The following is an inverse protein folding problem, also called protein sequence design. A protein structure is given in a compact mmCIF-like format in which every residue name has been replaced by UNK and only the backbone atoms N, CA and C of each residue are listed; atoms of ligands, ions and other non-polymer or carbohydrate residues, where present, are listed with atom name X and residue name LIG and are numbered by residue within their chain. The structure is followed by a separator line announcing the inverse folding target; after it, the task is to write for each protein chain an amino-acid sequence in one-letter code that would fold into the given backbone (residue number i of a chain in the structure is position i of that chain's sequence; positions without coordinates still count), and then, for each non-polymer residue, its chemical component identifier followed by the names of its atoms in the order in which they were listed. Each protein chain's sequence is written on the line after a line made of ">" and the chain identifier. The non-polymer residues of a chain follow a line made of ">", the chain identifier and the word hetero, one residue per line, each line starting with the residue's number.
data_IF_353534709441
#
_entry.id   IF_353534709441
#
_cell.length_a   1.000
_cell.length_b   1.000
_cell.length_c   1.000
_cell.angle_alpha   90.00
_cell.angle_beta   90.00
_cell.angle_gamma   90.00
#
_symmetry.space_group_name_H-M   'P 1'
#
loop_
_entity.id
_entity.type
_entity.pdbx_description
1 polymer ?
#
# COMPACT_ATOMS: atom_id res chain seq x y z
N UNK A 1 2.48 -16.38 64.85
CA UNK A 1 3.75 -15.58 64.12
C UNK A 1 4.45 -16.39 64.27
N UNK A 2 5.85 -15.69 63.34
CA UNK A 2 5.52 -15.32 62.15
C UNK A 2 5.57 -16.82 60.67
N UNK A 3 5.12 -16.58 59.71
CA UNK A 3 6.04 -15.86 58.45
C UNK A 3 6.41 -16.89 57.37
N UNK A 4 6.65 -17.60 56.63
CA UNK A 4 7.39 -17.71 55.59
C UNK A 4 6.18 -17.32 54.12
N UNK A 5 5.97 -16.53 53.40
CA UNK A 5 5.43 -16.77 52.25
C UNK A 5 6.73 -16.89 51.27
N UNK A 6 6.08 -17.99 50.00
CA UNK A 6 6.41 -18.45 48.81
C UNK A 6 5.35 -18.06 47.71
N UNK A 7 6.17 -16.75 47.00
CA UNK A 7 5.17 -16.62 45.77
C UNK A 7 5.71 -17.31 45.03
N UNK A 8 4.80 -17.61 43.73
CA UNK A 8 4.86 -17.84 42.69
C UNK A 8 5.40 -19.13 41.97
N UNK A 9 4.62 -19.92 41.04
CA UNK A 9 4.03 -19.18 39.54
C UNK A 9 3.39 -20.27 39.58
N UNK A 10 2.27 -20.18 38.94
CA UNK A 10 1.38 -20.71 38.20
C UNK A 10 1.70 -20.09 36.74
N UNK A 11 2.08 -20.88 35.82
CA UNK A 11 2.40 -21.37 34.62
C UNK A 11 1.01 -21.19 33.59
N UNK A 12 0.33 -20.09 33.66
CA UNK A 12 -0.46 -20.62 32.50
C UNK A 12 0.27 -20.33 31.19
N UNK A 13 0.23 -21.91 30.57
CA UNK A 13 0.40 -21.82 28.74
C UNK A 13 -0.58 -21.34 28.61
N UNK A 14 -0.55 -20.02 28.38
CA UNK A 14 -1.96 -19.47 27.00
C UNK A 14 -1.40 -19.79 25.91
N UNK A 15 -1.60 -20.92 25.39
CA UNK A 15 -1.30 -21.37 23.72
C UNK A 15 -2.08 -20.10 23.11
N UNK A 16 -1.42 -19.33 22.62
CA UNK A 16 -1.73 -18.29 21.57
C UNK A 16 -2.32 -19.27 20.14
N UNK A 17 -3.16 -19.52 20.01
CA UNK A 17 -4.25 -20.00 19.15
C UNK A 17 -4.16 -18.83 18.30
N UNK A 18 -3.52 -18.62 17.69
CA UNK A 18 -3.71 -17.10 16.22
C UNK A 18 -4.90 -17.76 16.04
N UNK A 19 -5.99 -16.38 16.07
CA UNK A 19 -7.29 -16.78 15.79
C UNK A 19 -7.41 -16.45 14.27
N UNK A 20 -7.94 -17.85 13.61
CA UNK A 20 -7.66 -17.95 12.10
C UNK A 20 -9.13 -17.40 11.94
N UNK A 21 -10.55 -17.05 13.25
CA UNK A 21 -11.50 -16.70 12.81
C UNK A 21 -11.64 -14.91 12.60
N UNK A 22 -10.44 -13.86 12.76
CA UNK A 22 -10.90 -12.69 12.13
C UNK A 22 -10.93 -12.55 10.89
N UNK A 23 -10.66 -13.58 10.15
CA UNK A 23 -10.30 -12.92 8.50
C UNK A 23 -11.76 -13.74 8.08
N UNK A 24 -12.06 -14.36 8.33
CA UNK A 24 -13.27 -15.39 7.71
C UNK A 24 -14.80 -14.32 8.26
N UNK A 25 -14.48 -13.56 10.11
CA UNK A 25 -15.97 -12.43 9.94
C UNK A 25 -15.97 -11.88 9.13
N UNK A 26 -14.54 -11.23 9.29
CA UNK A 26 -14.25 -9.50 7.84
C UNK A 26 -15.26 -10.37 6.52
N UNK A 27 -14.69 -11.26 6.30
CA UNK A 27 -15.01 -11.87 4.69
C UNK A 27 -16.27 -11.69 4.87
N UNK A 28 -17.20 -12.48 5.26
CA UNK A 28 -18.29 -12.60 5.69
C UNK A 28 -19.20 -11.55 5.69
N UNK A 29 -18.72 -10.20 6.23
CA UNK A 29 -19.40 -8.83 6.11
C UNK A 29 -19.02 -7.94 5.06
N UNK A 30 -17.73 -8.11 4.45
CA UNK A 30 -17.89 -7.56 3.21
C UNK A 30 -18.88 -8.08 1.81
N UNK A 31 -19.40 -9.30 2.30
CA UNK A 31 -19.90 -9.84 1.13
C UNK A 31 -20.86 -8.84 0.33
N UNK A 32 -21.62 -8.22 1.38
CA UNK A 32 -22.68 -7.45 1.19
C UNK A 32 -22.35 -6.18 0.87
N UNK A 33 -21.44 -5.65 1.13
CA UNK A 33 -21.38 -4.28 1.12
C UNK A 33 -20.59 -3.44 -0.09
N UNK A 34 -20.20 -2.43 -0.43
CA UNK A 34 -19.99 -1.27 -1.58
C UNK A 34 -18.10 -1.73 -1.39
N UNK A 35 -17.96 -1.62 -2.76
CA UNK A 35 -16.17 -1.45 -2.84
C UNK A 35 -15.36 -0.36 -1.89
N UNK A 36 -16.19 0.89 -1.92
CA UNK A 36 -15.68 1.73 -0.95
C UNK A 36 -15.29 1.10 0.50
N UNK A 37 -16.94 0.73 0.78
CA UNK A 37 -16.56 0.28 2.15
C UNK A 37 -15.54 -0.87 2.42
N UNK A 38 -15.95 -1.73 1.58
CA UNK A 38 -14.44 -2.63 1.83
C UNK A 38 -13.24 -1.98 1.91
N UNK A 39 -13.04 -1.56 0.78
CA UNK A 39 -11.62 -0.29 0.95
C UNK A 39 -10.95 0.13 2.47
N UNK A 40 -12.27 0.86 2.59
CA UNK A 40 -11.93 1.71 3.74
C UNK A 40 -12.11 0.49 5.14
N UNK A 41 -12.84 -0.21 5.25
CA UNK A 41 -12.35 -1.32 6.60
C UNK A 41 -11.07 -2.51 6.52
N UNK A 42 -10.23 -2.31 4.95
CA UNK A 42 -8.83 -2.42 5.18
C UNK A 42 -8.34 -1.35 5.27
N UNK A 43 -8.71 0.06 5.51
CA UNK A 43 -7.66 0.67 6.24
C UNK A 43 -7.28 1.80 4.33
N UNK A 44 -7.84 2.05 3.48
CA UNK A 44 -7.28 2.21 1.92
C UNK A 44 -8.01 3.69 2.51
N UNK A 45 -6.88 4.73 2.14
CA UNK A 45 -7.31 5.94 1.18
C UNK A 45 -7.90 6.33 0.29
N UNK A 46 -8.99 6.81 0.10
CA UNK A 46 -9.63 6.83 -1.54
C UNK A 46 -9.55 8.75 -1.58
N UNK A 47 -9.59 8.26 -2.64
CA UNK A 47 -9.05 9.98 -3.67
C UNK A 47 -10.24 10.51 -3.34
N UNK A 48 -11.48 9.78 -4.00
CA UNK A 48 -12.66 10.51 -3.49
C UNK A 48 -13.13 11.08 -1.97
N UNK A 49 -12.48 10.94 -1.31
CA UNK A 49 -12.32 11.67 0.16
C UNK A 49 -11.20 12.96 0.97
N UNK A 50 -10.85 13.01 -0.72
CA UNK A 50 -10.17 14.22 -0.80
C UNK A 50 -10.73 15.45 -1.09
N UNK A 51 -10.25 16.59 -1.54
CA UNK A 51 -11.43 17.91 -1.74
C UNK A 51 -10.66 18.02 -3.00
N UNK A 52 -11.51 18.53 -4.13
CA UNK A 52 -11.81 18.92 -5.68
C UNK A 52 -10.31 18.80 -6.27
N UNK A 53 -9.86 19.74 -5.56
CA UNK A 53 -8.72 20.07 -6.35
C UNK A 53 -7.54 19.18 -6.13
N UNK A 54 -6.86 18.83 -5.04
CA UNK A 54 -6.37 17.37 -4.73
C UNK A 54 -6.81 16.04 -5.68
N UNK A 55 -8.29 15.83 -5.71
CA UNK A 55 -8.89 14.75 -6.64
C UNK A 55 -8.35 14.50 -7.63
N UNK A 56 -8.60 15.77 -8.96
CA UNK A 56 -7.95 15.98 -9.76
C UNK A 56 -6.75 16.16 -9.98
N UNK A 57 -5.97 16.53 -9.44
CA UNK A 57 -4.35 16.44 -9.41
C UNK A 57 -4.42 14.65 -9.28
N UNK A 58 -4.67 14.33 -8.44
CA UNK A 58 -4.12 12.58 -7.93
C UNK A 58 -4.88 12.35 -9.11
N UNK A 59 -5.86 12.01 -9.67
CA UNK A 59 -6.38 11.43 -11.05
C UNK A 59 -5.67 11.63 -12.41
N UNK A 60 -5.35 12.87 -12.47
CA UNK A 60 -4.26 13.10 -13.49
C UNK A 60 -2.80 12.53 -13.28
N UNK A 61 -2.63 12.24 -12.17
CA UNK A 61 -1.28 11.67 -11.68
C UNK A 61 -1.58 10.13 -12.11
N UNK A 62 -2.51 9.50 -11.23
CA UNK A 62 -2.94 8.06 -11.47
C UNK A 62 -2.96 7.70 -13.07
N UNK A 63 -3.58 8.46 -13.45
CA UNK A 63 -3.58 8.42 -14.99
C UNK A 63 -2.29 7.61 -16.12
N UNK A 64 -1.79 8.89 -15.53
CA UNK A 64 -0.29 8.44 -16.28
C UNK A 64 0.66 7.55 -15.82
N UNK A 65 0.48 7.21 -14.46
CA UNK A 65 1.05 5.64 -13.88
C UNK A 65 0.52 4.54 -14.49
N UNK A 66 -0.56 4.21 -14.53
CA UNK A 66 -1.39 3.61 -14.84
C UNK A 66 -1.94 3.41 -16.30
N UNK A 67 -1.54 4.21 -17.15
CA UNK A 67 -2.09 3.98 -18.83
C UNK A 67 -2.46 2.83 -19.17
N UNK A 68 -0.84 1.82 -18.88
CA UNK A 68 -0.81 0.55 -20.01
C UNK A 68 -1.82 -0.21 -18.79
N UNK A 69 -1.76 -0.11 -17.77
CA UNK A 69 -3.25 -1.41 -16.56
C UNK A 69 -4.53 -1.23 -17.25
N UNK A 70 -4.79 0.20 -17.71
CA UNK A 70 -5.80 0.49 -17.70
C UNK A 70 -6.43 0.07 -18.84
N UNK A 71 -5.62 0.39 -20.30
CA UNK A 71 -6.06 0.15 -21.33
C UNK A 71 -6.05 -1.01 -21.40
N UNK A 72 -5.22 -2.18 -20.68
CA UNK A 72 -5.33 -3.89 -20.69
C UNK A 72 -6.32 -4.09 -19.99
N UNK A 73 -6.80 -3.43 -19.18
CA UNK A 73 -8.18 -4.36 -18.51
C UNK A 73 -9.58 -4.04 -18.64
N UNK A 74 -9.56 -2.88 -19.65
CA UNK A 74 -11.11 -2.36 -19.46
C UNK A 74 -11.31 -2.58 -21.22
N UNK A 75 -10.66 -2.98 -22.54
CA UNK A 75 -10.42 -3.19 -23.64
C UNK A 75 -11.24 -1.87 -24.18
N UNK A 76 -10.30 -0.91 -23.66
CA UNK A 76 -10.68 0.68 -24.26
C UNK A 76 -9.30 0.95 -25.09
N UNK A 77 -9.56 1.41 -26.19
CA UNK A 77 -8.37 2.17 -26.83
C UNK A 77 -7.98 3.48 -25.87
N UNK A 78 -7.64 3.52 -25.41
CA UNK A 78 -7.18 4.79 -24.44
C UNK A 78 -6.37 5.41 -25.11
N UNK A 79 -5.54 4.74 -26.24
CA UNK A 79 -3.99 5.32 -26.75
C UNK A 79 -4.29 6.79 -27.39
N UNK A 80 -4.92 7.39 -27.37
CA UNK A 80 -5.22 8.81 -27.78
C UNK A 80 -6.24 9.78 -26.87
N UNK A 81 -6.21 9.22 -25.20
CA UNK A 81 -6.99 10.17 -25.00
C UNK A 81 -5.73 11.74 -24.77
N UNK A 82 -6.53 12.67 -24.09
CA UNK A 82 -5.76 13.61 -23.63
C UNK A 82 -5.42 13.26 -22.52
N UNK A 83 -4.98 14.02 -21.46
CA UNK A 83 -4.53 13.73 -20.29
C UNK A 83 -5.68 14.62 -19.35
N UNK A 84 -6.51 15.61 -19.55
CA UNK A 84 -7.86 15.60 -19.18
C UNK A 84 -8.67 14.76 -19.34
N UNK A 85 -8.90 14.33 -20.54
CA UNK A 85 -9.88 13.20 -21.08
C UNK A 85 -9.71 12.09 -19.96
N UNK A 86 -8.51 11.81 -19.96
CA UNK A 86 -7.79 10.92 -18.47
C UNK A 86 -8.26 11.00 -17.47
N UNK A 87 -8.39 12.21 -16.81
CA UNK A 87 -8.93 12.67 -15.20
C UNK A 87 -10.68 12.28 -15.62
N UNK A 88 -11.11 12.64 -16.57
CA UNK A 88 -12.33 12.50 -16.06
C UNK A 88 -12.64 11.12 -16.68
N UNK A 89 -12.20 9.79 -16.92
CA UNK A 89 -12.28 9.12 -17.13
C UNK A 89 -12.20 8.62 -15.73
N UNK A 90 -10.87 8.74 -15.22
CA UNK A 90 -10.44 7.73 -13.67
C UNK A 90 -11.82 8.35 -12.72
N UNK A 91 -11.75 9.70 -12.75
CA UNK A 91 -13.34 10.16 -11.58
C UNK A 91 -14.30 9.39 -12.11
N UNK A 92 -14.88 9.28 -13.39
CA UNK A 92 -16.47 8.77 -13.29
C UNK A 92 -15.96 7.09 -13.45
N UNK A 93 -15.27 6.41 -13.65
CA UNK A 93 -14.78 4.93 -13.25
C UNK A 93 -14.53 4.76 -11.79
N UNK A 94 -13.53 5.44 -11.19
CA UNK A 94 -13.69 5.55 -9.83
C UNK A 94 -15.26 5.55 -9.20
N UNK A 95 -15.62 6.63 -9.51
CA UNK A 95 -17.08 6.72 -8.71
C UNK A 95 -18.00 5.58 -8.25
N UNK A 96 -17.97 5.22 -9.93
CA UNK A 96 -18.91 3.90 -10.34
C UNK A 96 -18.20 2.16 -9.66
N UNK A 97 -17.07 2.02 -9.63
CA UNK A 97 -16.03 0.84 -9.37
C UNK A 97 -16.32 1.02 -7.36
N UNK A 98 -16.28 2.26 -7.09
CA UNK A 98 -16.63 2.43 -5.47
C UNK A 98 -17.73 2.16 -5.18
N UNK A 99 -18.89 1.92 -6.08
CA UNK A 99 -20.56 1.80 -5.57
C UNK A 99 -20.80 0.28 -5.81
N UNK A 100 -19.28 -0.59 -6.49
CA UNK A 100 -20.26 -1.92 -7.00
C UNK A 100 -19.62 -2.66 -5.65
N UNK A 101 -20.86 -3.92 -6.16
CA UNK A 101 -20.20 -4.99 -5.03
C UNK A 101 -19.12 -5.46 -4.66
N UNK A 102 -18.62 -5.42 -3.25
CA UNK A 102 -17.03 -6.14 -2.95
C UNK A 102 -16.91 -7.63 -3.79
N UNK A 103 -18.06 -8.46 -3.95
CA UNK A 103 -17.73 -9.79 -4.30
C UNK A 103 -18.28 -9.75 -5.69
N UNK A 104 -18.41 -8.96 -6.20
CA UNK A 104 -19.01 -8.77 -8.03
C UNK A 104 -18.10 -8.99 -8.95
N UNK A 105 -16.17 -8.77 -8.56
CA UNK A 105 -15.12 -9.22 -8.87
C UNK A 105 -14.75 -9.92 -8.32
N UNK A 106 -13.46 -10.34 -9.34
CA UNK A 106 -12.08 -10.89 -8.72
C UNK A 106 -11.12 -10.26 -8.33
N UNK A 107 -10.63 -11.20 -7.11
CA UNK A 107 -9.86 -10.00 -6.13
C UNK A 107 -8.76 -9.73 -6.83
N UNK A 108 -8.35 -10.22 -7.33
CA UNK A 108 -7.49 -9.89 -8.53
C UNK A 108 -7.34 -8.55 -9.16
N UNK A 109 -8.28 -8.44 -9.75
CA UNK A 109 -8.97 -7.27 -10.50
C UNK A 109 -8.99 -5.80 -9.25
N UNK A 110 -9.54 -6.25 -8.16
CA UNK A 110 -10.34 -5.64 -7.53
C UNK A 110 -8.55 -4.56 -6.81
N UNK A 111 -7.86 -5.35 -6.24
CA UNK A 111 -6.65 -4.96 -5.85
C UNK A 111 -5.92 -3.78 -6.90
N UNK A 112 -6.37 -4.50 -8.15
CA UNK A 112 -5.79 -3.84 -9.53
C UNK A 112 -6.04 -2.28 -9.45
N UNK A 113 -7.53 -2.44 -9.42
CA UNK A 113 -8.08 -1.09 -9.87
C UNK A 113 -8.44 -0.22 -9.27
N UNK A 114 -8.56 -0.81 -7.72
CA UNK A 114 -8.38 0.06 -5.89
C UNK A 114 -7.34 0.90 -6.23
N UNK A 115 -6.26 0.37 -7.01
CA UNK A 115 -4.91 1.52 -7.02
C UNK A 115 -5.19 2.42 -7.78
N UNK A 116 -6.28 2.65 -8.57
CA UNK A 116 -6.65 3.75 -9.30
C UNK A 116 -6.74 4.68 -8.66
N UNK A 117 -8.26 4.09 -7.80
CA UNK A 117 -8.59 4.84 -6.75
C UNK A 117 -8.58 5.13 -5.54
N UNK A 118 -7.02 4.75 -4.92
CA UNK A 118 -6.92 5.24 -3.70
C UNK A 118 -5.85 5.64 -3.65
N UNK A 119 -5.50 6.38 -2.96
CA UNK A 119 -3.85 7.43 -2.57
C UNK A 119 -2.58 6.04 -2.18
N UNK A 120 -2.10 6.42 -2.85
CA UNK A 120 -0.39 6.05 -3.43
C UNK A 120 0.34 6.19 -2.12
N UNK A 121 0.47 5.42 -1.05
CA UNK A 121 2.01 5.03 -0.09
C UNK A 121 2.52 6.76 0.05
N UNK A 122 3.19 7.17 -1.88
CA UNK A 122 3.83 8.46 -2.12
C UNK A 122 3.17 9.17 -1.74
N UNK A 123 2.02 9.51 -2.24
CA UNK A 123 0.79 10.68 -1.95
C UNK A 123 0.97 10.84 -0.43
N UNK A 124 0.59 10.04 0.38
CA UNK A 124 0.19 10.17 1.82
C UNK A 124 1.52 10.41 2.58
N UNK A 125 3.03 9.53 2.24
CA UNK A 125 4.02 9.73 2.93
C UNK A 125 4.77 11.39 2.52
N UNK A 126 4.73 12.12 1.15
CA UNK A 126 4.68 13.07 0.76
C UNK A 126 6.32 13.05 -0.04
N UNK A 127 6.55 11.73 -0.39
CA UNK A 127 7.54 11.84 -1.25
C UNK A 127 7.46 11.79 -2.94
N UNK A 128 8.54 11.76 -3.21
CA UNK A 128 8.44 11.62 -4.83
C UNK A 128 9.72 10.79 -5.53
N UNK A 129 8.86 9.79 -5.57
CA UNK A 129 9.76 8.49 -6.04
C UNK A 129 10.85 8.57 -6.83
N UNK A 130 10.28 9.78 -8.19
CA UNK A 130 10.91 9.64 -9.13
C UNK A 130 12.27 10.98 -8.93
N UNK A 131 12.36 11.32 -7.68
CA UNK A 131 13.36 11.98 -6.96
C UNK A 131 15.11 11.31 -6.53
N UNK A 132 14.16 10.42 -6.05
CA UNK A 132 14.83 9.14 -5.48
C UNK A 132 16.15 8.65 -5.99
N UNK A 133 17.64 9.06 -5.76
CA UNK A 133 19.17 8.32 -6.04
C UNK A 133 19.34 7.60 -5.30
N UNK A 134 19.79 6.46 -6.11
CA UNK A 134 21.25 5.52 -5.61
C UNK A 134 21.59 5.36 -4.37
N UNK A 135 22.31 6.87 -4.59
CA UNK A 135 23.31 7.20 -3.54
C UNK A 135 22.92 8.36 -2.19
N UNK A 136 21.86 8.63 -2.76
CA UNK A 136 21.52 9.10 -1.62
C UNK A 136 20.50 7.82 -0.40
N UNK A 137 20.22 6.70 -1.18
CA UNK A 137 19.52 5.65 -0.58
C UNK A 137 20.59 4.44 0.25
N UNK A 138 21.42 4.82 -0.36
CA UNK A 138 23.17 3.85 0.03
C UNK A 138 23.20 4.53 1.79
N UNK A 139 23.49 5.46 1.84
CA UNK A 139 23.29 6.12 3.14
C UNK A 139 22.68 6.21 4.13
N UNK A 140 21.07 5.70 3.64
CA UNK A 140 20.16 5.10 4.46
C UNK A 140 20.21 3.75 5.03
N UNK A 141 20.94 2.90 3.93
CA UNK A 141 21.66 1.56 3.80
C UNK A 141 22.56 1.21 4.95
N UNK A 142 23.28 1.89 4.73
CA UNK A 142 24.47 1.68 5.74
C UNK A 142 24.52 2.32 7.45
N UNK A 143 23.45 2.99 7.50
CA UNK A 143 22.91 3.42 8.62
C UNK A 143 21.65 2.19 9.39
N UNK A 144 21.35 1.50 8.55
CA UNK A 144 19.92 0.84 8.50
C UNK A 144 20.10 -0.51 8.12
N UNK A 145 21.32 -0.91 7.72
CA UNK A 145 21.77 -2.20 6.99
C UNK A 145 20.75 -3.41 7.86
N UNK A 146 21.03 -3.73 9.42
CA UNK A 146 20.39 -4.61 9.63
C UNK A 146 18.69 -5.16 9.11
N UNK A 147 18.10 -3.76 9.71
CA UNK A 147 16.94 -3.73 9.56
C UNK A 147 16.23 -3.98 8.22
N UNK A 148 16.66 -2.71 7.11
CA UNK A 148 17.06 -2.94 5.74
C UNK A 148 16.92 -4.49 5.26
N UNK A 149 18.24 -5.43 5.63
CA UNK A 149 18.41 -6.92 5.57
C UNK A 149 17.42 -7.55 5.68
N UNK A 150 16.80 -7.06 7.05
CA UNK A 150 15.59 -8.38 7.47
C UNK A 150 14.18 -8.17 6.80
N UNK A 151 14.18 -7.05 6.44
CA UNK A 151 13.15 -6.49 5.38
C UNK A 151 13.21 -7.10 3.59
N UNK A 152 14.15 -7.03 3.47
CA UNK A 152 14.91 -7.19 1.70
C UNK A 152 15.81 -8.37 1.79
N UNK A 153 15.82 -9.19 2.40
CA UNK A 153 16.33 -10.08 2.60
C UNK A 153 17.63 -10.33 1.52
N UNK A 154 17.29 -10.26 0.40
CA UNK A 154 18.44 -10.74 -1.31
C UNK A 154 19.48 -9.25 -1.19
N UNK A 155 19.31 -8.65 -0.46
CA UNK A 155 20.19 -7.47 0.12
C UNK A 155 21.31 -7.68 0.47
N UNK A 156 21.45 -8.40 1.56
CA UNK A 156 22.60 -8.28 3.03
C UNK A 156 24.21 -8.80 2.50
N UNK A 157 24.01 -9.56 1.57
CA UNK A 157 25.44 -10.75 0.76
C UNK A 157 25.76 -9.55 -0.77
N UNK A 158 24.64 -8.22 -1.55
CA UNK A 158 25.02 -8.18 -2.54
C UNK A 158 26.17 -6.76 -2.20
N UNK A 159 27.00 -6.40 -3.47
CA UNK A 159 27.47 -5.62 -3.71
C UNK A 159 27.44 -4.31 -3.45
N UNK A 160 27.93 -3.19 -3.24
CA UNK A 160 27.75 -1.80 -2.90
C UNK A 160 26.57 -1.27 -4.48
N UNK A 161 27.05 -1.42 -5.65
CA UNK A 161 26.63 -1.06 -7.05
C UNK A 161 24.85 -1.78 -6.60
N UNK A 162 25.10 -3.35 -6.42
CA UNK A 162 23.96 -3.85 -6.82
C UNK A 162 22.90 -3.58 -6.16
N UNK A 163 22.81 -3.37 -4.25
CA UNK A 163 22.63 -2.59 -2.99
C UNK A 163 21.60 -1.56 -3.62
N UNK A 164 22.84 -0.58 -4.11
CA UNK A 164 22.32 0.62 -4.53
C UNK A 164 20.90 0.79 -5.40
N UNK A 165 21.46 -0.04 -6.76
CA UNK A 165 19.69 -0.33 -7.72
C UNK A 165 18.69 -1.02 -6.67
N UNK A 166 19.04 -2.37 -6.18
CA UNK A 166 17.72 -3.00 -5.50
C UNK A 166 17.02 -2.36 -4.50
N UNK A 167 17.84 -1.02 -3.62
CA UNK A 167 17.22 -0.48 -2.88
C UNK A 167 16.47 0.54 -3.41
N UNK A 168 16.75 1.05 -4.46
CA UNK A 168 16.07 2.03 -5.40
C UNK A 168 14.94 1.68 -6.23
N UNK A 169 15.07 0.56 -6.27
CA UNK A 169 14.49 -0.13 -6.93
C UNK A 169 13.01 -0.51 -6.29
N UNK A 170 13.22 -1.18 -5.08
CA UNK A 170 12.47 -1.59 -3.88
C UNK A 170 11.39 -0.26 -3.16
N UNK A 171 12.24 0.58 -2.84
CA UNK A 171 11.99 2.06 -2.55
C UNK A 171 10.81 2.69 -3.35
N UNK A 172 11.19 2.67 -5.17
CA UNK A 172 10.31 2.72 -6.58
C UNK A 172 8.92 2.27 -5.82
N UNK A 173 9.28 1.15 -6.05
CA UNK A 173 8.30 -0.04 -6.13
C UNK A 173 7.11 0.37 -4.92
N UNK A 174 7.53 -0.02 -3.85
CA UNK A 174 7.07 0.49 -2.25
C UNK A 174 5.90 1.50 -2.70
N UNK A 175 6.67 2.69 -2.69
CA UNK A 175 5.59 4.01 -2.91
C UNK A 175 4.48 3.91 -4.23
N UNK A 176 5.23 3.52 -4.50
CA UNK A 176 3.65 3.10 -5.92
C UNK A 176 2.54 2.40 -5.50
N UNK A 177 2.60 1.72 -4.45
CA UNK A 177 1.66 0.82 -3.86
C UNK A 177 0.38 1.69 -2.97
N UNK A 178 -0.56 0.91 -3.06
CA UNK A 178 -2.10 1.92 -2.65
C UNK A 178 -1.81 1.79 -1.05
N UNK A 179 -2.28 3.01 -0.48
CA UNK A 179 -1.66 3.01 1.51
C UNK A 179 -3.19 2.44 1.88
N UNK A 180 -2.30 1.36 2.85
CA UNK A 180 -3.15 0.76 3.81
C UNK A 180 -2.67 0.92 5.33
N UNK A 181 -3.46 1.42 6.37
CA UNK A 181 -2.49 1.61 7.68
C UNK A 181 -2.60 -0.05 8.43
N UNK A 182 -3.14 -0.95 7.44
CA UNK A 182 -2.57 -2.69 7.88
C UNK A 182 -0.72 -2.85 7.99
N UNK A 183 -0.08 -1.77 6.68
CA UNK A 183 1.20 -1.61 6.91
C UNK A 183 1.91 -0.63 8.14
N UNK A 184 1.33 -0.58 8.87
CA UNK A 184 1.63 1.00 9.96
C UNK A 184 3.55 1.00 9.99
N UNK A 185 3.90 -0.53 10.25
CA UNK A 185 5.31 -0.81 10.51
C UNK A 185 5.90 -0.36 9.50
N UNK A 186 5.59 -1.10 8.80
CA UNK A 186 6.12 -1.07 6.93
C UNK A 186 5.98 0.86 6.38
N UNK A 187 5.24 1.63 7.02
CA UNK A 187 5.27 2.78 6.39
C UNK A 187 6.49 3.75 7.12
N UNK A 188 6.64 3.17 8.27
CA UNK A 188 7.46 4.18 9.43
C UNK A 188 8.89 3.70 8.45
N UNK A 189 9.13 2.37 8.34
CA UNK A 189 10.75 2.19 7.53
C UNK A 189 10.61 2.60 6.20
N UNK A 190 9.33 2.55 5.29
CA UNK A 190 9.58 3.04 4.13
C UNK A 190 10.01 4.48 4.00
N UNK A 191 9.74 5.38 5.00
CA UNK A 191 9.50 6.54 5.08
C UNK A 191 11.22 7.25 5.37
N UNK A 192 11.97 6.47 6.28
CA UNK A 192 12.66 6.17 7.20
C UNK A 192 13.81 6.20 5.65
N UNK A 193 13.42 4.73 4.86
CA UNK A 193 14.32 4.41 3.59
C UNK A 193 14.39 4.84 2.37
N UNK A 194 13.11 5.50 2.05
CA UNK A 194 12.62 5.89 1.00
C UNK A 194 12.55 7.47 0.75
N UNK A 195 12.98 8.17 1.61
CA UNK A 195 13.00 9.56 2.05
C UNK A 195 14.29 10.02 0.94
N UNK A 196 14.64 11.40 0.57
CA UNK A 196 15.91 12.29 0.56
C UNK A 196 15.92 12.75 1.47
#
# INVERSE_FOLDING_TARGET
>A
MPSSIVKGVFSVSTSAGLSFGGVAVLKSSLDKETMAAGLRALDYSLIEDLSTADRIALYRKKFKEHKESIESSLDYKLVNFSEEKGVDFLRDWCSDFLKDMWVSRSSSRIMRESAWCTRSLEDVIGVDSEKLTADGLKSRYDTHEESISQKIPYLKDKDDETVKYELLRWCKWKLKKPYSLYYKDLISSIRLWCSV
#
